data_IF_794807603442
#
_entry.id   IF_794807603442
#
_cell.length_a   1.000
_cell.length_b   1.000
_cell.length_c   1.000
_cell.angle_alpha   90.00
_cell.angle_beta   90.00
_cell.angle_gamma   90.00
#
_symmetry.space_group_name_H-M   'P 1'
#
loop_
_entity.id
_entity.type
_entity.pdbx_description
1 polymer ?
#
# COMPACT_ATOMS: atom_id res chain seq x y z
N UNK A 1 6.54 -23.78 -3.88
CA UNK A 1 5.17 -23.01 -4.43
C UNK A 1 4.25 -22.52 -3.56
N UNK A 2 4.20 -23.25 -3.07
CA UNK A 2 2.62 -22.90 -1.82
C UNK A 2 2.95 -21.79 -0.81
N UNK A 3 4.05 -21.73 -0.49
CA UNK A 3 4.49 -20.77 0.53
C UNK A 3 4.86 -19.54 0.11
N UNK A 4 5.76 -19.36 -1.19
CA UNK A 4 5.48 -18.16 -1.73
C UNK A 4 4.37 -17.55 -2.08
N UNK A 5 3.66 -18.11 -2.61
CA UNK A 5 2.21 -17.36 -3.25
C UNK A 5 1.39 -17.36 -1.70
N UNK A 6 1.20 -17.76 -0.37
CA UNK A 6 0.68 -17.31 0.29
C UNK A 6 1.24 -16.26 1.17
N UNK A 7 2.50 -15.81 0.90
CA UNK A 7 3.72 -14.82 1.37
C UNK A 7 3.24 -13.54 0.35
N UNK A 8 3.02 -13.42 -0.65
CA UNK A 8 2.69 -12.09 -1.65
C UNK A 8 1.20 -11.88 -1.37
N UNK A 9 0.16 -13.38 -1.59
CA UNK A 9 -1.33 -12.65 -1.20
C UNK A 9 -1.30 -11.74 0.11
N UNK A 10 -0.16 -12.65 1.59
CA UNK A 10 -0.72 -12.20 2.71
C UNK A 10 0.11 -10.45 2.41
N UNK A 11 0.90 -9.85 1.76
CA UNK A 11 1.42 -8.68 1.55
C UNK A 11 0.60 -7.38 0.55
N UNK A 12 -0.22 -8.43 -0.29
CA UNK A 12 -0.97 -7.66 -0.77
C UNK A 12 -2.20 -7.44 0.07
N UNK A 13 -2.54 -8.24 1.06
CA UNK A 13 -3.52 -7.76 2.05
C UNK A 13 -3.33 -6.21 2.63
N UNK A 14 -1.93 -6.57 3.21
CA UNK A 14 -1.32 -5.17 3.86
C UNK A 14 -1.41 -3.92 2.88
N UNK A 15 -0.79 -3.94 1.54
CA UNK A 15 -1.02 -3.30 1.01
C UNK A 15 -2.51 -2.82 0.64
N UNK A 16 -3.38 -4.05 0.56
CA UNK A 16 -4.78 -3.01 0.45
C UNK A 16 -5.41 -2.88 1.25
N UNK A 17 -4.98 -2.79 2.80
CA UNK A 17 -5.16 -2.16 4.19
C UNK A 17 -4.94 -0.98 4.14
N UNK A 18 -3.70 -0.56 3.64
CA UNK A 18 -2.86 0.90 3.44
C UNK A 18 -3.82 1.97 2.59
N UNK A 19 -4.36 1.24 1.10
CA UNK A 19 -5.06 2.01 0.43
C UNK A 19 -6.37 2.30 1.32
N UNK A 20 -7.13 1.45 2.04
CA UNK A 20 -8.18 1.93 2.78
C UNK A 20 -8.40 2.48 3.74
N UNK A 21 -7.09 2.87 4.49
CA UNK A 21 -6.89 3.42 5.68
C UNK A 21 -6.33 5.17 5.10
N UNK A 22 -5.72 5.15 3.78
CA UNK A 22 -5.37 6.17 3.15
C UNK A 22 -6.55 6.96 2.55
N UNK A 23 -7.78 6.51 2.27
CA UNK A 23 -9.15 7.19 1.53
C UNK A 23 -9.79 7.85 2.80
N UNK A 24 -9.41 6.96 4.63
CA UNK A 24 -10.34 8.30 5.38
C UNK A 24 -9.46 8.99 5.95
N UNK A 25 -9.43 10.58 6.47
CA UNK A 25 -8.75 11.41 7.13
C UNK A 25 -8.42 10.48 8.48
N UNK A 26 -7.78 10.27 8.68
CA UNK A 26 -7.46 9.36 9.85
C UNK A 26 -7.06 10.92 11.37
N UNK A 27 -7.08 11.04 12.64
CA UNK A 27 -6.68 12.20 13.05
C UNK A 27 -5.83 11.49 13.90
N UNK A 28 -4.64 12.30 14.23
CA UNK A 28 -2.76 11.94 14.74
C UNK A 28 -3.35 10.74 16.26
N UNK A 29 -4.34 11.55 17.15
CA UNK A 29 -4.69 11.23 18.42
C UNK A 29 -5.56 9.53 18.15
N UNK A 30 -6.10 9.03 16.83
CA UNK A 30 -7.21 8.27 17.10
C UNK A 30 -6.18 6.63 16.86
N UNK A 31 -6.72 5.69 17.54
CA UNK A 31 -6.29 4.25 17.67
C UNK A 31 -6.05 3.87 16.29
N UNK A 32 -6.05 4.19 15.28
CA UNK A 32 -6.74 3.49 13.52
C UNK A 32 -4.81 4.40 13.39
N UNK A 33 -4.65 5.80 13.81
CA UNK A 33 -3.29 6.13 13.28
C UNK A 33 -2.18 5.14 13.66
N UNK A 34 -2.00 4.64 14.70
CA UNK A 34 -1.11 3.34 15.07
C UNK A 34 -1.18 2.50 13.78
N UNK A 35 -2.37 1.86 13.43
CA UNK A 35 -2.37 1.07 12.27
C UNK A 35 -1.94 1.24 10.91
N UNK A 36 -2.59 2.97 10.86
CA UNK A 36 -1.88 3.25 9.57
C UNK A 36 -0.04 3.60 9.38
N UNK A 37 0.35 3.55 10.98
CA UNK A 37 1.91 3.87 11.11
C UNK A 37 2.81 2.55 10.55
N UNK A 38 1.76 1.54 11.60
CA UNK A 38 2.24 0.15 11.46
C UNK A 38 2.07 -0.49 10.19
N UNK A 39 1.23 -0.10 8.96
CA UNK A 39 1.26 -0.61 7.77
C UNK A 39 2.27 0.14 7.23
N UNK A 40 2.67 1.29 7.42
CA UNK A 40 3.40 2.51 7.21
C UNK A 40 4.76 1.72 6.94
N UNK A 41 5.34 1.36 8.20
CA UNK A 41 6.30 0.68 8.35
C UNK A 41 6.77 -0.23 7.78
N UNK A 42 5.70 -0.72 6.66
CA UNK A 42 5.71 -2.54 6.10
C UNK A 42 5.75 -1.84 4.61
N UNK A 43 5.07 -0.73 4.37
CA UNK A 43 4.72 -0.54 3.03
C UNK A 43 5.41 0.64 2.30
N UNK A 44 6.12 1.35 2.97
CA UNK A 44 6.65 2.61 2.72
C UNK A 44 7.80 2.30 1.88
N UNK A 45 8.73 1.60 2.63
CA UNK A 45 10.22 1.33 1.96
C UNK A 45 10.09 0.81 0.89
N UNK A 46 8.93 -0.10 0.71
CA UNK A 46 8.28 -0.06 -0.90
C UNK A 46 7.90 0.80 -2.30
N UNK A 47 7.14 1.54 -1.45
CA UNK A 47 6.49 2.87 -2.35
C UNK A 47 7.87 3.89 -2.21
N UNK A 48 8.43 4.43 -1.32
CA UNK A 48 9.33 5.46 -1.58
C UNK A 48 10.32 5.73 -2.89
N UNK A 49 10.63 4.73 -3.23
CA UNK A 49 11.18 4.52 -4.87
C UNK A 49 10.22 4.45 -5.81
N UNK A 50 9.02 3.94 -5.65
CA UNK A 50 7.78 3.83 -6.70
C UNK A 50 7.25 5.50 -6.72
N UNK A 51 7.31 6.09 -6.02
CA UNK A 51 6.61 8.16 -5.43
C UNK A 51 8.10 8.85 -5.98
N UNK A 52 9.19 7.93 -6.75
CA UNK A 52 9.79 8.55 -7.63
C UNK A 52 9.70 8.94 -8.82
N UNK A 53 8.90 7.90 -9.01
CA UNK A 53 8.15 7.58 -10.43
C UNK A 53 6.91 7.85 -10.98
N UNK A 54 6.05 7.72 -9.94
CA UNK A 54 4.96 8.00 -10.08
C UNK A 54 4.56 8.50 -8.89
N UNK A 55 4.50 9.88 -8.99
CA UNK A 55 4.53 11.41 -7.74
C UNK A 55 2.97 11.38 -7.69
N UNK A 56 2.64 11.52 -6.59
CA UNK A 56 1.38 11.70 -6.20
C UNK A 56 0.69 12.65 -6.82
N UNK A 57 -0.99 12.36 -7.07
CA UNK A 57 -1.90 13.30 -8.05
C UNK A 57 -2.19 14.49 -6.37
N UNK A 58 -2.11 15.42 -7.04
CA UNK A 58 -2.64 16.59 -5.95
C UNK A 58 -3.90 17.30 -6.25
N UNK A 59 -5.11 17.04 -5.79
CA UNK A 59 -6.52 17.38 -6.03
C UNK A 59 -6.67 18.14 -4.45
N UNK A 60 -7.61 19.26 -4.74
CA UNK A 60 -8.22 20.22 -3.61
C UNK A 60 -7.62 20.70 -2.71
N UNK A 61 -6.21 20.33 -2.58
CA UNK A 61 -5.46 20.50 -1.24
C UNK A 61 -5.68 19.33 -0.47
N UNK A 62 -5.18 18.23 -1.36
CA UNK A 62 -5.10 16.55 -1.13
C UNK A 62 -3.91 16.23 -1.71
N UNK A 63 -3.31 15.60 -0.73
CA UNK A 63 -2.41 14.47 -2.13
C UNK A 63 -2.36 13.02 -1.79
N UNK A 64 -3.48 12.36 -3.35
CA UNK A 64 -3.84 11.13 -3.09
C UNK A 64 -2.46 10.29 -3.91
N UNK A 65 -2.42 9.52 -2.80
CA UNK A 65 -0.75 8.55 -3.09
C UNK A 65 -1.31 7.17 -4.12
N UNK A 66 -1.31 7.31 -5.71
CA UNK A 66 -1.38 6.66 -6.07
C UNK A 66 -0.83 5.01 -6.40
N UNK A 67 0.40 4.96 -5.38
CA UNK A 67 1.66 3.91 -5.75
C UNK A 67 1.54 3.20 -5.39
N UNK A 68 0.56 2.58 -4.03
CA UNK A 68 -0.10 1.36 -3.21
C UNK A 68 -0.61 1.19 -4.20
N UNK A 69 -1.46 1.60 -4.96
CA UNK A 69 -2.82 0.65 -6.04
C UNK A 69 -1.67 0.48 -7.23
N UNK A 70 -0.75 0.93 -7.64
CA UNK A 70 -0.19 0.47 -8.41
C UNK A 70 0.85 -1.09 -8.32
N UNK A 71 1.50 -0.78 -6.78
CA UNK A 71 2.12 -2.21 -5.92
C UNK A 71 1.42 -3.26 -6.05
N UNK A 72 -0.13 -2.46 -5.47
CA UNK A 72 -1.08 -4.00 -5.30
C UNK A 72 -1.52 -4.88 -6.84
N UNK A 73 -1.67 -4.16 -8.24
CA UNK A 73 -1.49 -4.32 -9.36
C UNK A 73 -0.45 -5.66 -9.59
N UNK A 74 1.16 -5.25 -9.49
CA UNK A 74 1.99 -5.50 -9.84
C UNK A 74 2.15 -7.19 -9.20
N UNK A 75 1.93 -6.81 -8.10
CA UNK A 75 1.74 -7.84 -7.10
C UNK A 75 1.29 -9.02 -7.63
N UNK A 76 -0.27 -8.08 -7.74
CA UNK A 76 -1.53 -9.42 -8.42
C UNK A 76 -0.56 -9.87 -9.24
N UNK A 77 -0.36 -9.31 -10.65
CA UNK A 77 0.07 -9.71 -11.71
C UNK A 77 1.25 -10.44 -11.34
N UNK A 78 2.12 -10.51 -10.77
CA UNK A 78 3.20 -11.65 -10.09
C UNK A 78 3.05 -12.37 -9.50
N UNK A 79 1.76 -12.89 -8.61
CA UNK A 79 1.53 -13.96 -8.20
C UNK A 79 0.25 -14.67 -9.15
N UNK A 80 -0.25 -13.87 -10.47
CA UNK A 80 -0.35 -15.23 -11.39
C UNK A 80 0.43 -15.49 -12.05
N UNK A 81 1.76 -15.10 -11.85
CA UNK A 81 2.60 -15.55 -13.35
C UNK A 81 3.28 -16.69 -12.06
N UNK A 82 3.30 -16.49 -11.35
CA UNK A 82 4.27 -17.57 -10.23
C UNK A 82 3.73 -18.66 -9.32
N UNK A 83 2.57 -18.79 -9.42
CA UNK A 83 1.07 -20.00 -8.53
C UNK A 83 0.76 -20.87 -9.09
#
# INVERSE_FOLDING_TARGET
MAFLCSLIFLYELVVFARILIDWFRVPFDHPVAKLRDALALVVDPVLRPMRRVIPPIRMGGMALDLSPLVLLIGLSLLQGIVC
#
